data_IF_019152308428
#
_entry.id   IF_019152308428
#
_cell.length_a   1.000
_cell.length_b   1.000
_cell.length_c   1.000
_cell.angle_alpha   90.00
_cell.angle_beta   90.00
_cell.angle_gamma   90.00
#
_symmetry.space_group_name_H-M   'P 1'
#
loop_
_entity.id
_entity.type
_entity.pdbx_description
1 polymer ?
#
# COMPACT_ATOMS: atom_id res chain seq x y z
N UNK A 1 16.05 -21.95 32.00
CA UNK A 1 15.34 -20.58 32.03
C UNK A 1 14.53 -20.78 30.74
N UNK A 2 14.00 -19.57 30.44
CA UNK A 2 13.03 -19.61 29.67
C UNK A 2 13.62 -18.85 28.26
N UNK A 3 14.87 -18.56 28.33
CA UNK A 3 15.80 -18.02 27.12
C UNK A 3 15.58 -18.64 26.01
N UNK A 4 14.82 -16.88 25.02
CA UNK A 4 14.80 -17.40 23.60
C UNK A 4 13.30 -17.80 23.53
N UNK A 5 12.70 -18.16 23.99
CA UNK A 5 10.73 -18.43 23.98
C UNK A 5 10.32 -17.20 24.64
N UNK A 6 10.73 -16.48 25.08
CA UNK A 6 9.94 -14.84 25.39
C UNK A 6 10.47 -13.77 24.10
N UNK A 7 9.89 -13.18 23.63
CA UNK A 7 10.10 -11.95 22.80
C UNK A 7 9.68 -11.21 22.76
N UNK A 8 10.14 -9.71 22.75
CA UNK A 8 9.53 -8.10 22.72
C UNK A 8 9.28 -7.92 21.47
N UNK A 9 8.52 -7.16 21.43
CA UNK A 9 7.91 -6.06 19.93
C UNK A 9 8.60 -5.01 20.08
N UNK A 10 9.34 -4.86 18.78
CA UNK A 10 10.29 -3.57 18.26
C UNK A 10 9.51 -2.28 18.95
N UNK A 11 10.09 -1.29 19.31
CA UNK A 11 9.73 0.08 20.33
C UNK A 11 8.99 0.40 19.13
N UNK A 12 8.99 0.60 17.83
CA UNK A 12 7.85 1.26 16.47
C UNK A 12 7.33 0.38 16.26
N UNK A 13 6.63 -0.82 16.64
CA UNK A 13 5.68 -2.00 15.96
C UNK A 13 4.33 -1.56 16.71
N UNK A 14 3.37 -1.52 15.85
CA UNK A 14 2.26 -0.84 16.16
C UNK A 14 1.05 -2.19 16.17
N UNK A 15 0.08 -2.18 16.36
CA UNK A 15 -1.10 -2.38 15.92
C UNK A 15 -2.12 -2.27 15.23
N UNK A 16 -2.33 -3.04 14.23
CA UNK A 16 -3.20 -2.95 13.04
C UNK A 16 -4.70 -2.20 13.97
N UNK A 17 -5.42 -0.96 13.02
CA UNK A 17 -6.78 -0.69 13.36
C UNK A 17 -7.65 -1.29 12.17
N UNK A 18 -8.55 -1.81 12.45
CA UNK A 18 -9.45 -2.50 11.86
C UNK A 18 -10.49 -1.37 10.79
N UNK A 19 -11.13 -2.04 9.81
CA UNK A 19 -11.44 -0.84 8.67
C UNK A 19 -12.36 -1.93 8.19
N UNK A 20 -13.47 -1.01 7.44
CA UNK A 20 -14.73 -1.93 6.43
C UNK A 20 -14.07 -2.20 5.59
N UNK A 21 -14.34 -3.74 5.10
CA UNK A 21 -14.04 -4.41 3.47
C UNK A 21 -14.67 -3.99 2.78
N UNK A 22 -15.61 -3.53 3.16
CA UNK A 22 -17.23 -3.30 1.68
C UNK A 22 -16.04 -2.42 1.15
N UNK A 23 -15.59 -0.98 1.03
CA UNK A 23 -15.46 -0.17 0.02
C UNK A 23 -13.68 -0.70 -0.41
N UNK A 24 -12.76 -1.44 0.67
CA UNK A 24 -11.98 -2.21 -0.56
C UNK A 24 -12.69 -2.99 -1.78
N UNK A 25 -13.59 -3.87 -1.13
CA UNK A 25 -14.26 -4.83 -2.31
C UNK A 25 -15.05 -3.49 -3.48
N UNK A 26 -15.46 -2.39 -3.08
CA UNK A 26 -15.98 -1.76 -4.31
C UNK A 26 -15.14 -1.35 -4.55
N UNK A 27 -13.82 -0.91 -4.66
CA UNK A 27 -12.59 -0.36 -5.59
C UNK A 27 -12.43 -1.43 -6.05
N UNK A 28 -11.94 -2.80 -5.65
CA UNK A 28 -11.19 -3.73 -6.10
C UNK A 28 -12.52 -4.37 -7.80
N UNK A 29 -13.70 -4.05 -7.22
CA UNK A 29 -14.64 -4.53 -8.59
C UNK A 29 -14.40 -3.67 -9.32
N UNK A 30 -14.54 -2.82 -9.22
CA UNK A 30 -14.00 -0.76 -10.16
C UNK A 30 -13.15 -0.86 -11.22
N UNK A 31 -11.56 -2.24 -10.39
CA UNK A 31 -10.48 -2.28 -11.16
C UNK A 31 -10.71 -3.56 -11.99
N UNK A 32 -11.64 -4.11 -11.76
CA UNK A 32 -11.96 -4.89 -13.26
C UNK A 32 -11.71 -6.71 -12.63
N UNK A 33 -11.94 -6.50 -11.18
CA UNK A 33 -12.61 -7.85 -10.13
C UNK A 33 -13.67 -8.69 -11.25
N UNK A 34 -13.82 -9.90 -11.39
CA UNK A 34 -14.93 -10.75 -12.43
C UNK A 34 -15.25 -11.42 -10.82
N UNK A 35 -16.17 -11.54 -10.49
CA UNK A 35 -16.90 -12.21 -9.28
C UNK A 35 -16.69 -13.62 -9.41
N UNK A 36 -17.07 -14.35 -8.59
CA UNK A 36 -17.28 -15.62 -8.74
C UNK A 36 -18.20 -16.41 -9.47
N UNK A 37 -19.50 -15.85 -8.95
CA UNK A 37 -20.58 -15.81 -9.57
C UNK A 37 -21.23 -16.01 -11.24
N UNK A 38 -19.98 -14.68 -11.33
CA UNK A 38 -19.89 -14.50 -13.43
C UNK A 38 -19.00 -15.15 -13.74
N UNK A 39 -18.37 -16.27 -13.16
CA UNK A 39 -16.97 -17.41 -13.61
C UNK A 39 -17.22 -18.63 -14.42
N UNK A 40 -17.17 -18.85 -15.27
CA UNK A 40 -17.30 -20.28 -15.92
C UNK A 40 -16.12 -20.87 -14.91
N UNK A 41 -15.86 -22.56 -14.39
CA UNK A 41 -14.98 -22.99 -13.80
C UNK A 41 -13.82 -23.34 -14.35
N UNK A 42 -13.89 -23.20 -15.74
CA UNK A 42 -12.73 -23.80 -16.64
C UNK A 42 -11.86 -22.42 -16.71
N UNK A 43 -12.60 -21.40 -16.38
CA UNK A 43 -12.10 -19.99 -16.76
C UNK A 43 -11.02 -19.64 -15.67
N UNK A 44 -11.32 -19.86 -14.57
CA UNK A 44 -10.67 -19.90 -13.13
C UNK A 44 -9.08 -20.44 -12.88
N UNK A 45 -8.79 -21.76 -14.09
CA UNK A 45 -7.69 -22.17 -14.05
C UNK A 45 -6.98 -21.07 -14.49
N UNK A 46 -5.03 -21.56 -14.19
CA UNK A 46 -4.16 -20.13 -14.37
C UNK A 46 -4.45 -18.60 -14.19
N UNK A 47 -5.91 -18.03 -13.30
CA UNK A 47 -5.87 -16.68 -12.98
C UNK A 47 -5.89 -16.44 -11.55
N UNK A 48 -5.35 -15.38 -11.31
CA UNK A 48 -4.93 -14.89 -9.70
C UNK A 48 -6.44 -14.32 -9.24
N UNK A 49 -6.39 -15.37 -8.44
CA UNK A 49 -7.76 -15.31 -7.18
C UNK A 49 -7.24 -13.95 -6.16
N UNK A 50 -8.55 -13.20 -5.89
CA UNK A 50 -8.21 -12.23 -4.74
C UNK A 50 -9.52 -12.60 -3.81
N UNK A 51 -8.57 -12.58 -2.17
CA UNK A 51 -9.25 -12.76 -1.21
C UNK A 51 -9.58 -11.44 -0.28
N UNK A 52 -10.30 -10.92 0.34
CA UNK A 52 -10.12 -10.18 1.56
C UNK A 52 -11.25 -10.39 2.55
N UNK A 53 -10.12 -10.75 3.85
CA UNK A 53 -10.16 -11.00 5.01
C UNK A 53 -10.33 -12.53 5.04
N UNK A 54 -10.25 -13.06 4.06
CA UNK A 54 -10.16 -14.65 3.71
C UNK A 54 -11.36 -14.91 3.29
N UNK A 55 -11.76 -14.19 2.76
CA UNK A 55 -12.95 -14.39 1.90
C UNK A 55 -12.72 -14.15 0.22
N UNK A 56 -12.71 -15.51 -0.57
CA UNK A 56 -12.65 -15.31 -2.06
C UNK A 56 -13.79 -14.32 -3.03
N UNK A 57 -13.15 -12.78 -3.24
CA UNK A 57 -14.21 -12.18 -3.56
C UNK A 57 -14.54 -12.48 -5.55
N UNK A 58 -13.16 -12.96 -5.95
CA UNK A 58 -13.58 -13.33 -7.33
C UNK A 58 -11.75 -13.40 -7.91
N UNK A 59 -12.25 -13.09 -9.09
CA UNK A 59 -10.52 -13.42 -10.40
C UNK A 59 -10.21 -12.05 -10.49
N UNK A 60 -9.12 -11.89 -10.74
CA UNK A 60 -8.84 -10.94 -11.82
C UNK A 60 -7.17 -11.26 -12.56
N UNK A 61 -7.47 -10.31 -13.70
CA UNK A 61 -6.99 -10.44 -15.30
C UNK A 61 -5.73 -10.25 -15.29
N UNK A 62 -5.21 -8.79 -14.39
CA UNK A 62 -4.21 -8.47 -14.37
C UNK A 62 -4.02 -7.76 -13.14
N UNK A 63 -3.07 -9.07 -12.54
CA UNK A 63 -3.00 -9.12 -10.91
C UNK A 63 -1.95 -7.83 -10.25
N UNK A 64 -0.68 -8.15 -11.51
CA UNK A 64 0.15 -6.63 -11.16
C UNK A 64 -0.26 -4.98 -11.50
N UNK A 65 -1.14 -4.51 -11.95
CA UNK A 65 -1.74 -3.43 -12.11
C UNK A 65 -2.42 -3.99 -11.26
N UNK A 66 -3.27 -4.47 -10.69
CA UNK A 66 -4.37 -4.40 -9.73
C UNK A 66 -3.41 -3.90 -8.01
N UNK A 67 -1.96 -4.93 -7.72
CA UNK A 67 -1.47 -4.99 -7.08
C UNK A 67 -0.68 -3.65 -6.76
N UNK A 68 -0.65 -2.87 -7.70
CA UNK A 68 0.64 -1.84 -7.72
C UNK A 68 -0.34 -0.65 -7.32
N UNK A 69 -1.81 -0.54 -7.92
CA UNK A 69 -2.95 0.30 -7.74
C UNK A 69 -3.08 0.33 -6.35
N UNK A 70 -3.69 -0.95 -5.61
CA UNK A 70 -3.68 -0.75 -4.01
C UNK A 70 -2.99 -0.60 -3.80
N UNK A 71 -1.05 -0.38 -3.82
CA UNK A 71 -0.56 -0.62 -3.05
C UNK A 71 -0.24 1.54 -3.24
N UNK A 72 -0.27 1.70 -4.13
CA UNK A 72 -0.26 2.96 -4.58
C UNK A 72 -1.52 4.15 -3.67
N UNK A 73 -2.68 3.24 -3.74
CA UNK A 73 -3.56 4.10 -3.01
C UNK A 73 -3.64 4.29 -1.14
N UNK A 74 -2.64 3.15 -0.64
CA UNK A 74 -2.59 2.93 0.40
C UNK A 74 -1.34 3.69 0.76
N UNK A 75 -0.24 4.12 -0.09
CA UNK A 75 0.61 5.13 0.10
C UNK A 75 0.33 6.42 0.02
N UNK A 76 -0.96 6.67 -0.55
CA UNK A 76 -1.11 8.15 -0.37
C UNK A 76 -2.85 8.45 0.47
N UNK A 77 -2.53 7.23 1.15
CA UNK A 77 -3.75 7.35 2.05
C UNK A 77 -5.38 7.41 1.78
N UNK A 78 -5.52 6.88 0.81
CA UNK A 78 -6.49 6.64 0.05
C UNK A 78 -7.42 5.28 0.21
N UNK A 79 -6.51 4.24 1.06
CA UNK A 79 -6.71 3.03 1.85
C UNK A 79 -6.17 3.39 2.82
N UNK A 80 -6.69 3.16 4.24
CA UNK A 80 -5.96 2.60 5.39
C UNK A 80 -4.66 2.36 5.58
N UNK A 81 -4.26 2.84 5.92
CA UNK A 81 -2.75 2.44 6.17
C UNK A 81 -1.85 1.31 6.81
N UNK A 82 -3.27 1.14 7.58
CA UNK A 82 -3.39 -0.44 7.84
C UNK A 82 -3.63 -2.08 7.17
N UNK A 83 -4.07 -1.36 5.82
CA UNK A 83 -4.68 -2.82 4.87
C UNK A 83 -3.65 -3.56 4.76
N UNK A 84 -3.29 -4.61 4.87
CA UNK A 84 -2.65 -5.40 4.15
C UNK A 84 -2.64 -5.76 2.86
N UNK A 85 -1.70 -5.96 1.73
CA UNK A 85 -1.67 -5.80 0.61
C UNK A 85 -0.52 -7.12 0.21
N UNK A 86 -0.70 -8.84 0.26
CA UNK A 86 0.25 -9.32 0.12
C UNK A 86 -0.11 -10.22 -1.20
N UNK A 87 0.99 -10.47 -1.77
CA UNK A 87 0.76 -11.37 -3.70
C UNK A 87 1.50 -12.24 -3.92
N UNK A 88 1.26 -13.78 -3.43
CA UNK A 88 1.52 -14.89 -3.49
C UNK A 88 1.85 -14.96 -5.22
N UNK A 89 2.92 -15.06 -5.58
CA UNK A 89 3.04 -15.11 -6.93
C UNK A 89 3.18 -16.73 -7.46
N UNK A 90 3.36 -17.29 -6.71
CA UNK A 90 3.81 -18.76 -6.97
C UNK A 90 2.62 -20.00 -6.83
N UNK A 91 1.46 -18.50 -6.19
CA UNK A 91 0.25 -19.24 -5.78
C UNK A 91 -0.67 -18.69 -6.47
N UNK A 92 -0.75 -17.74 -7.03
CA UNK A 92 -1.84 -16.70 -8.09
C UNK A 92 -2.96 -15.82 -7.11
N UNK A 93 -2.49 -15.57 -5.60
CA UNK A 93 -3.15 -15.38 -5.04
C UNK A 93 -2.88 -13.57 -4.45
N UNK A 94 -4.00 -13.27 -4.28
CA UNK A 94 -3.63 -11.56 -3.64
C UNK A 94 -4.55 -11.78 -2.77
N UNK A 95 -3.96 -11.33 -1.35
CA UNK A 95 -4.50 -11.52 0.18
C UNK A 95 -4.65 -9.95 0.24
N UNK A 96 -6.38 -9.71 0.73
CA UNK A 96 -5.85 -8.12 1.87
C UNK A 96 -6.59 -8.61 2.95
N UNK A 97 -6.32 -7.76 3.96
CA UNK A 97 -6.33 -7.95 5.18
C UNK A 97 -6.95 -6.58 5.87
N UNK A 98 -8.17 -6.71 5.68
CA UNK A 98 -8.58 -5.05 6.90
C UNK A 98 -8.90 -5.38 8.35
N UNK A 99 -8.61 -6.09 9.30
CA UNK A 99 -8.72 -6.34 10.32
C UNK A 99 -7.91 -5.82 11.13
N UNK A 100 -8.56 -5.87 12.46
CA UNK A 100 -7.68 -5.20 14.05
C UNK A 100 -6.88 -6.28 14.29
N UNK A 101 -5.74 -5.95 15.41
CA UNK A 101 -5.20 -6.77 15.53
C UNK A 101 -4.19 -7.61 15.48
N UNK A 102 -3.47 -7.26 14.26
CA UNK A 102 -2.50 -7.80 13.33
C UNK A 102 -1.13 -6.45 14.03
N UNK A 103 0.02 -7.26 14.05
CA UNK A 103 1.26 -6.53 14.47
C UNK A 103 1.88 -6.53 12.82
N UNK A 104 1.99 -4.88 13.35
CA UNK A 104 2.59 -4.31 12.06
C UNK A 104 3.89 -3.71 12.32
N UNK A 105 4.71 -3.43 11.62
CA UNK A 105 6.06 -2.70 11.97
C UNK A 105 6.61 -1.46 10.85
N UNK A 106 6.84 -0.43 10.96
CA UNK A 106 6.84 0.66 9.95
C UNK A 106 8.33 0.02 9.24
N UNK A 107 8.62 0.72 7.62
CA UNK A 107 9.36 0.15 7.11
C UNK A 107 9.36 1.41 5.72
N UNK A 108 10.75 1.63 5.52
CA UNK A 108 10.99 2.71 4.13
C UNK A 108 10.89 2.33 3.00
N UNK A 109 10.41 2.60 2.39
CA UNK A 109 9.92 2.58 1.11
C UNK A 109 11.60 2.57 0.16
N UNK A 110 11.97 1.79 -0.62
CA UNK A 110 13.15 1.94 -1.23
C UNK A 110 12.44 1.69 -2.70
N UNK A 111 13.32 3.14 -3.65
CA UNK A 111 12.83 2.56 -5.07
C UNK A 111 14.35 3.08 -5.47
N UNK A 112 14.64 2.06 -6.29
CA UNK A 112 15.89 2.39 -7.52
C UNK A 112 17.01 2.43 -6.87
N UNK A 113 17.09 1.22 -5.50
CA UNK A 113 18.31 1.11 -4.38
C UNK A 113 18.26 3.05 -3.73
N UNK A 114 17.13 3.09 -3.65
CA UNK A 114 17.60 4.58 -2.35
C UNK A 114 16.23 4.65 -1.65
N UNK A 115 16.51 4.94 -0.55
CA UNK A 115 15.29 5.00 0.13
C UNK A 115 14.32 6.64 -0.27
N UNK A 116 13.39 7.47 -0.30
CA UNK A 116 12.26 7.99 -1.12
C UNK A 116 12.05 9.02 -0.10
N UNK A 117 13.04 9.45 0.55
CA UNK A 117 13.69 10.54 1.56
C UNK A 117 14.53 11.45 1.33
N UNK A 118 13.46 13.05 0.71
CA UNK A 118 14.43 14.28 0.13
C UNK A 118 14.45 14.73 1.69
N UNK A 119 16.05 15.61 0.96
CA UNK A 119 16.69 16.44 2.69
C UNK A 119 15.84 17.81 2.96
N UNK A 120 14.47 17.74 2.26
CA UNK A 120 13.60 19.11 1.98
C UNK A 120 12.62 18.33 2.98
N UNK A 121 12.35 16.95 3.30
CA UNK A 121 11.64 16.49 4.15
C UNK A 121 12.08 16.71 5.61
N UNK A 122 13.38 15.92 5.72
CA UNK A 122 13.92 15.81 6.79
C UNK A 122 13.97 17.21 7.62
N UNK A 123 14.29 18.26 6.58
CA UNK A 123 14.22 19.54 7.40
C UNK A 123 12.88 20.06 7.94
N UNK A 124 12.09 19.63 7.46
CA UNK A 124 10.30 19.92 7.55
C UNK A 124 10.09 19.46 8.77
N UNK A 125 10.49 18.01 8.94
CA UNK A 125 10.31 17.24 9.54
C UNK A 125 10.98 17.90 11.31
N UNK A 126 12.04 17.84 10.84
CA UNK A 126 12.62 18.67 12.53
C UNK A 126 11.85 20.16 12.87
N UNK A 127 11.29 20.57 11.87
CA UNK A 127 10.90 22.05 12.24
C UNK A 127 9.55 21.92 12.84
N UNK A 128 8.56 20.64 12.59
CA UNK A 128 7.41 20.19 12.98
C UNK A 128 6.36 20.26 11.81
N UNK A 129 6.69 20.81 11.05
CA UNK A 129 6.09 21.03 9.47
C UNK A 129 4.97 19.91 9.28
N UNK A 130 6.14 19.06 9.10
CA UNK A 130 6.02 17.32 8.83
C UNK A 130 5.63 16.71 9.89
N UNK A 131 4.15 15.40 10.49
CA UNK A 131 4.00 15.10 11.29
C UNK A 131 4.20 13.25 10.58
N UNK A 132 4.24 12.45 11.70
CA UNK A 132 4.06 11.21 11.54
C UNK A 132 3.15 10.61 10.38
N UNK A 133 1.89 10.80 10.81
CA UNK A 133 0.94 10.57 9.45
C UNK A 133 0.79 11.34 8.31
N UNK A 134 1.57 12.35 7.39
CA UNK A 134 2.31 12.89 6.66
C UNK A 134 3.20 11.71 6.13
N UNK A 135 4.09 10.88 6.99
CA UNK A 135 5.20 9.74 6.10
C UNK A 135 4.50 8.83 5.80
N UNK A 136 3.39 8.57 6.73
CA UNK A 136 2.22 7.06 5.67
C UNK A 136 1.53 7.64 5.24
N UNK A 137 0.93 8.70 4.62
CA UNK A 137 0.02 8.92 4.13
C UNK A 137 0.59 9.75 2.74
N UNK A 138 1.32 9.94 2.72
CA UNK A 138 1.84 10.90 1.89
C UNK A 138 1.61 12.74 2.04
N UNK A 139 1.91 13.01 0.88
CA UNK A 139 1.91 14.94 0.68
C UNK A 139 0.76 15.51 0.12
N UNK A 140 -0.31 14.67 -0.20
CA UNK A 140 -1.08 14.86 -1.00
C UNK A 140 -1.86 15.93 -0.39
N UNK A 141 -2.37 17.17 -0.67
CA UNK A 141 -3.46 17.90 0.51
C UNK A 141 -4.52 17.58 0.00
N UNK A 142 -5.09 17.21 1.30
CA UNK A 142 -6.69 16.99 1.50
C UNK A 142 -7.85 18.24 1.89
N UNK A 143 -9.12 17.51 1.20
CA UNK A 143 -9.48 18.83 1.58
C UNK A 143 -10.35 18.87 2.79
N UNK A 144 -10.14 17.66 3.24
CA UNK A 144 -10.50 17.05 4.77
C UNK A 144 -9.87 16.98 5.48
N UNK A 145 -10.06 17.49 6.81
CA UNK A 145 -8.75 17.13 8.64
C UNK A 145 -9.31 15.80 8.65
N UNK A 146 -9.64 14.93 8.00
CA UNK A 146 -9.63 13.57 8.58
C UNK A 146 -8.47 12.91 8.71
N UNK A 147 -8.38 12.21 9.86
CA UNK A 147 -7.69 11.04 10.65
C UNK A 147 -6.95 10.10 9.45
N UNK A 148 -5.60 10.11 9.61
CA UNK A 148 -5.41 9.02 8.39
C UNK A 148 -5.43 7.56 8.99
N UNK A 149 -6.13 7.23 10.54
CA UNK A 149 -6.74 6.10 10.57
C UNK A 149 -8.44 6.10 10.47
N UNK A 150 -8.75 7.12 10.53
CA UNK A 150 -10.29 6.59 9.84
C UNK A 150 -10.21 5.40 8.86
N UNK A 151 -11.47 4.50 9.13
CA UNK A 151 -11.64 3.35 8.49
C UNK A 151 -12.38 3.94 7.48
N UNK A 152 -12.20 5.07 6.76
CA UNK A 152 -12.98 5.25 5.90
C UNK A 152 -11.68 5.52 4.47
N UNK A 153 -12.34 4.62 3.51
CA UNK A 153 -11.62 4.60 1.70
C UNK A 153 -12.33 6.16 1.55
N UNK A 154 -11.00 7.00 1.01
CA UNK A 154 -11.20 7.79 0.22
C UNK A 154 -11.89 7.55 -1.46
N UNK A 155 -12.96 8.30 -1.54
CA UNK A 155 -13.18 8.14 -2.92
C UNK A 155 -12.23 8.80 -3.87
N UNK A 156 -11.74 8.37 -4.98
CA UNK A 156 -10.42 8.50 -6.19
C UNK A 156 -11.61 10.15 -6.47
N UNK A 157 -12.35 9.93 -6.71
CA UNK A 157 -13.14 11.31 -7.36
C UNK A 157 -13.09 12.11 -7.09
N UNK A 158 -12.81 12.23 -5.37
CA UNK A 158 -12.46 13.60 -4.72
C UNK A 158 -10.70 13.79 -4.97
N UNK A 159 -9.84 12.52 -5.42
CA UNK A 159 -8.71 13.22 -5.94
C UNK A 159 -8.66 13.71 -7.60
N UNK A 160 -9.39 13.28 -8.32
CA UNK A 160 -10.09 14.02 -9.58
C UNK A 160 -10.26 15.40 -9.50
N UNK A 161 -10.86 15.84 -8.54
CA UNK A 161 -11.44 17.29 -8.32
C UNK A 161 -10.07 18.57 -8.10
N UNK A 162 -8.93 17.68 -7.40
CA UNK A 162 -7.83 18.65 -6.67
C UNK A 162 -6.27 18.30 -7.90
N UNK A 163 -6.45 17.64 -9.14
CA UNK A 163 -5.79 18.26 -10.29
C UNK A 163 -6.70 19.04 -10.78
N UNK A 164 -5.60 20.15 -11.30
CA UNK A 164 -6.17 21.08 -12.19
C UNK A 164 -5.90 20.58 -13.97
N UNK A 165 -6.32 19.62 -14.24
CA UNK A 165 -6.78 18.39 -15.47
C UNK A 165 -7.39 19.30 -16.06
N UNK A 166 -6.84 19.32 -17.51
CA UNK A 166 -8.28 20.68 -18.56
C UNK A 166 -8.53 19.28 -19.39
N UNK A 167 -10.21 18.57 -18.12
CA UNK A 167 -11.09 18.04 -18.63
C UNK A 167 -11.42 17.86 -20.23
N UNK A 168 -11.30 19.05 -20.48
CA UNK A 168 -11.35 19.37 -22.26
C UNK A 168 -11.02 19.06 -23.51
N UNK A 169 -9.66 18.01 -22.98
CA UNK A 169 -8.45 17.62 -23.74
C UNK A 169 -7.76 16.47 -24.30
N UNK A 170 -8.53 15.44 -22.58
CA UNK A 170 -7.85 14.48 -22.29
C UNK A 170 -8.43 13.57 -22.73
N UNK A 171 -7.93 12.55 -23.41
CA UNK A 171 -8.34 11.15 -23.12
C UNK A 171 -9.01 10.15 -21.66
N UNK A 172 -9.58 9.44 -20.82
CA UNK A 172 -10.03 9.14 -19.74
C UNK A 172 -8.63 8.40 -19.35
N UNK A 173 -8.42 7.60 -20.01
CA UNK A 173 -6.84 6.96 -20.07
C UNK A 173 -5.48 7.59 -19.72
N UNK A 174 -5.59 8.83 -20.53
CA UNK A 174 -4.67 9.78 -20.55
C UNK A 174 -4.48 10.67 -18.80
N UNK A 175 -5.70 10.85 -18.79
CA UNK A 175 -6.31 11.72 -16.66
C UNK A 175 -5.67 10.43 -16.00
N UNK A 176 -6.11 9.21 -16.24
CA UNK A 176 -5.39 7.92 -15.44
C UNK A 176 -4.31 8.22 -15.00
N UNK A 177 -3.84 7.90 -16.33
CA UNK A 177 -1.96 8.09 -16.58
C UNK A 177 -1.44 9.32 -15.72
N UNK A 178 -1.81 10.57 -15.40
CA UNK A 178 -1.59 11.80 -15.25
C UNK A 178 -1.86 11.62 -13.64
N UNK A 179 -2.81 10.84 -12.88
CA UNK A 179 -3.11 10.96 -11.52
C UNK A 179 -1.85 9.76 -11.40
N UNK A 180 -1.92 8.84 -11.42
CA UNK A 180 -0.69 7.69 -11.27
C UNK A 180 0.50 8.63 -11.22
N UNK A 181 1.06 9.68 -12.20
CA UNK A 181 1.88 10.25 -12.03
C UNK A 181 2.43 10.74 -10.63
N UNK A 182 1.37 11.94 -10.56
CA UNK A 182 1.29 12.76 -9.25
C UNK A 182 1.18 11.60 -7.80
N UNK A 183 0.65 10.59 -8.04
CA UNK A 183 -0.06 9.86 -6.74
C UNK A 183 1.77 9.35 -6.31
N UNK A 184 2.37 8.71 -7.30
CA UNK A 184 3.69 8.62 -7.56
C UNK A 184 4.79 9.36 -6.44
N UNK A 185 4.60 10.68 -7.31
CA UNK A 185 5.35 11.76 -6.99
C UNK A 185 4.69 12.68 -5.26
N UNK A 186 3.99 11.83 -4.70
CA UNK A 186 3.58 12.53 -3.53
C UNK A 186 3.51 11.14 -2.44
N UNK A 187 3.62 10.21 -3.22
CA UNK A 187 3.55 8.95 -2.01
C UNK A 187 4.23 9.43 -0.82
N UNK A 188 3.65 8.47 0.00
CA UNK A 188 4.21 8.21 1.59
C UNK A 188 5.73 7.49 1.38
N UNK A 189 6.60 7.87 2.79
CA UNK A 189 7.98 7.43 3.13
C UNK A 189 8.11 6.29 3.53
N UNK A 190 6.92 6.33 4.43
CA UNK A 190 7.03 4.61 5.39
C UNK A 190 6.10 3.95 5.09
N UNK A 191 5.82 2.96 5.30
CA UNK A 191 4.98 1.79 5.40
C UNK A 191 4.80 0.84 6.50
N UNK A 192 3.57 1.07 6.83
CA UNK A 192 3.28 -0.36 8.05
C UNK A 192 3.18 -1.62 7.03
N UNK A 193 3.89 -3.24 7.41
CA UNK A 193 3.81 -3.88 7.05
C UNK A 193 3.53 -4.94 8.04
N UNK A 194 2.39 -5.90 7.72
CA UNK A 194 2.42 -7.02 8.67
C UNK A 194 3.16 -8.17 7.98
N UNK A 195 2.99 -9.45 9.12
CA UNK A 195 3.72 -10.50 9.08
C UNK A 195 3.39 -11.18 7.36
N UNK A 196 2.07 -11.18 7.22
CA UNK A 196 1.79 -11.46 6.13
C UNK A 196 2.11 -11.19 4.80
N UNK A 197 2.90 -10.02 4.48
CA UNK A 197 2.91 -9.00 3.53
C UNK A 197 4.74 -9.00 3.50
N UNK A 198 5.08 -9.18 4.80
CA UNK A 198 6.47 -9.48 4.86
C UNK A 198 6.75 -10.83 4.52
N UNK A 199 6.41 -11.79 4.35
CA UNK A 199 6.80 -13.15 3.71
C UNK A 199 6.57 -12.86 2.00
N UNK A 200 5.86 -11.68 2.02
CA UNK A 200 5.97 -11.66 0.21
C UNK A 200 6.78 -10.86 -0.17
N UNK A 201 7.61 -9.69 0.44
CA UNK A 201 8.35 -9.04 0.47
C UNK A 201 10.12 -9.52 0.42
N UNK A 202 10.64 -8.74 -0.12
CA UNK A 202 12.37 -8.34 0.08
C UNK A 202 12.70 -7.39 1.10
N UNK A 203 13.44 -7.15 1.99
CA UNK A 203 13.64 -6.52 3.00
C UNK A 203 15.36 -6.46 2.86
N UNK A 204 15.95 -4.89 2.59
CA UNK A 204 17.51 -5.22 3.18
C UNK A 204 17.02 -5.12 4.89
N UNK A 205 18.50 -5.66 5.15
CA UNK A 205 18.99 -5.77 6.49
C UNK A 205 20.04 -4.43 6.67
N UNK A 206 20.53 -3.71 5.81
CA UNK A 206 21.28 -3.04 6.07
C UNK A 206 21.06 -1.92 4.95
N UNK A 207 21.34 -0.58 5.27
CA UNK A 207 21.44 0.14 4.23
C UNK A 207 22.52 -0.09 2.94
N UNK A 208 23.73 -0.06 3.53
CA UNK A 208 24.89 -0.51 2.70
C UNK A 208 24.76 -1.50 1.85
N UNK A 209 24.09 -2.36 2.19
CA UNK A 209 23.55 -3.26 1.27
C UNK A 209 22.93 -3.48 -0.06
N UNK A 210 22.23 -2.80 0.33
CA UNK A 210 21.02 -1.88 -0.37
C UNK A 210 21.85 -0.97 -1.37
N UNK A 211 22.84 -0.39 -1.59
CA UNK A 211 23.35 0.48 -2.16
C UNK A 211 24.56 -0.73 -3.09
N UNK A 212 24.97 -1.81 -2.72
CA UNK A 212 26.01 -2.38 -3.26
C UNK A 212 25.40 -3.45 -4.01
N UNK A 213 24.19 -4.06 -3.59
CA UNK A 213 23.37 -5.32 -4.54
C UNK A 213 22.37 -4.79 -5.75
N UNK A 214 22.66 -4.52 -6.95
CA UNK A 214 21.96 -4.48 -8.51
C UNK A 214 20.85 -5.08 -8.13
N UNK A 215 19.95 -5.51 -6.98
CA UNK A 215 18.55 -5.67 -6.58
C UNK A 215 17.79 -5.07 -6.87
N UNK A 216 16.83 -4.59 -7.91
CA UNK A 216 15.58 -4.77 -8.06
C UNK A 216 14.39 -4.66 -7.26
N UNK A 217 15.13 -6.13 -7.06
CA UNK A 217 14.23 -6.53 -6.06
C UNK A 217 14.02 -6.22 -4.37
N UNK A 218 14.99 -5.49 -3.79
CA UNK A 218 14.87 -4.91 -2.31
C UNK A 218 13.43 -3.61 -2.34
N UNK A 219 12.68 -3.83 -1.78
CA UNK A 219 11.52 -2.77 -1.63
C UNK A 219 11.66 -1.75 -0.28
N UNK A 220 11.80 -2.80 0.95
CA UNK A 220 11.87 -1.62 1.83
C UNK A 220 13.47 -2.48 2.51
N UNK A 221 13.16 -0.97 3.83
CA UNK A 221 14.25 -1.09 4.51
C UNK A 221 13.85 -1.11 5.91
N UNK A 222 14.65 -1.33 6.95
CA UNK A 222 13.97 -0.98 8.65
C UNK A 222 14.47 0.35 8.98
N UNK A 223 13.55 0.91 9.75
CA UNK A 223 13.05 1.74 9.88
C UNK A 223 13.41 2.55 11.66
N UNK A 224 13.76 0.99 11.78
CA UNK A 224 14.10 1.01 13.74
C UNK A 224 15.44 0.80 13.85
N UNK A 225 15.62 1.32 14.61
CA UNK A 225 17.22 1.01 15.44
C UNK A 225 17.09 0.24 16.30
#
# INVERSE_FOLDING_TARGET
GNVGLRKALSMMSDVSFGCSPIELIKLIKNMGLVQIGDIHPREMYGKTKVFVNGVWIGIHLSPEKLYTHLLLYRRNGLLNVYTSIAWYKEKDEIICCTDQGRFCRPLYIVENNRINIEPSIIEKTKKGDIKWGNLLSGFNKRKSEFSYFDCNTYNIEQLELNLDIDERKASKEDIDAEIIKELHKKQAVIEYLDAEELNTRMLSPKFDVMRNHDSELTKYTHCEL
#
